data_IF_248945810072
#
_entry.id   IF_248945810072
#
_cell.length_a   1.000
_cell.length_b   1.000
_cell.length_c   1.000
_cell.angle_alpha   90.00
_cell.angle_beta   90.00
_cell.angle_gamma   90.00
#
_symmetry.space_group_name_H-M   'P 1'
#
loop_
_entity.id
_entity.type
_entity.pdbx_description
1 polymer ?
#
# COMPACT_ATOMS: atom_id res chain seq x y z
N UNK A 1 15.43 -7.18 -6.27
CA UNK A 1 16.28 -6.43 -6.90
C UNK A 1 15.12 -5.14 -7.87
N UNK A 2 13.80 -6.06 -8.57
CA UNK A 2 13.06 -5.77 -9.02
C UNK A 2 12.15 -4.21 -8.42
N UNK A 3 11.99 -4.44 -6.72
CA UNK A 3 10.80 -3.94 -5.92
C UNK A 3 12.01 -2.25 -5.76
N UNK A 4 13.21 -2.22 -5.34
CA UNK A 4 14.08 -1.30 -5.27
C UNK A 4 14.05 -0.78 -5.96
N UNK A 5 14.52 -1.22 -7.65
CA UNK A 5 14.46 -0.30 -8.91
C UNK A 5 12.76 0.24 -8.92
N UNK A 6 11.81 -0.38 -8.68
CA UNK A 6 10.41 0.50 -8.80
C UNK A 6 10.29 1.75 -7.99
N UNK A 7 11.06 1.35 -6.75
CA UNK A 7 10.84 2.84 -5.75
C UNK A 7 11.73 3.91 -6.28
N UNK A 8 13.02 3.33 -6.73
CA UNK A 8 13.77 4.45 -6.34
C UNK A 8 14.15 5.02 -8.27
N UNK A 9 12.94 5.02 -9.26
CA UNK A 9 13.17 4.66 -10.51
C UNK A 9 12.21 6.38 -10.81
N UNK A 10 12.76 7.42 -11.02
CA UNK A 10 12.34 8.14 -11.57
C UNK A 10 10.91 7.91 -12.40
N UNK A 11 9.62 7.91 -12.34
CA UNK A 11 8.85 7.47 -12.77
C UNK A 11 7.52 8.58 -13.14
N UNK A 12 6.57 9.04 -13.67
CA UNK A 12 5.95 9.47 -13.59
C UNK A 12 4.40 8.93 -12.79
N UNK A 13 4.47 7.75 -12.92
CA UNK A 13 3.31 6.74 -12.00
C UNK A 13 2.81 7.77 -10.77
N UNK A 14 1.40 7.75 -10.40
CA UNK A 14 1.25 8.54 -9.17
C UNK A 14 1.74 7.56 -7.86
N UNK A 15 1.86 8.66 -6.95
CA UNK A 15 2.60 8.21 -5.54
C UNK A 15 1.86 7.22 -4.74
N UNK A 16 0.41 7.18 -5.20
CA UNK A 16 -0.43 6.34 -4.23
C UNK A 16 -0.33 5.09 -5.16
N UNK A 17 -0.64 4.54 -6.55
CA UNK A 17 -0.23 3.56 -7.06
C UNK A 17 0.97 2.75 -6.64
N UNK A 18 2.51 3.77 -7.03
CA UNK A 18 3.59 2.75 -6.12
C UNK A 18 3.57 2.59 -4.67
N UNK A 19 2.99 3.09 -3.67
CA UNK A 19 2.40 2.52 -2.01
C UNK A 19 2.71 1.52 -2.25
N UNK A 20 0.62 1.75 -3.19
CA UNK A 20 -0.35 0.08 -3.12
C UNK A 20 0.85 -0.91 -3.77
N UNK A 21 1.66 -0.83 -4.88
CA UNK A 21 2.34 -1.82 -4.98
C UNK A 21 3.71 -2.08 -4.22
N UNK A 22 4.31 -1.31 -3.55
CA UNK A 22 5.40 -1.61 -2.47
C UNK A 22 4.25 -2.85 -1.00
N UNK A 23 3.49 -1.98 -0.92
CA UNK A 23 2.86 -2.81 0.12
C UNK A 23 2.49 -4.26 -0.17
N UNK A 24 1.69 -4.17 -1.20
CA UNK A 24 1.33 -5.37 -2.14
C UNK A 24 2.37 -6.32 -2.41
N UNK A 25 3.37 -6.01 -2.61
CA UNK A 25 4.87 -6.70 -2.69
C UNK A 25 5.49 -7.69 -1.42
N UNK A 26 5.81 -6.36 -0.31
CA UNK A 26 6.63 -6.57 0.69
C UNK A 26 5.28 -8.28 1.25
N UNK A 27 3.92 -8.19 1.18
CA UNK A 27 2.81 -8.56 2.11
C UNK A 27 2.50 -9.99 1.18
N UNK A 28 2.86 -10.37 0.09
CA UNK A 28 2.65 -11.32 -0.92
C UNK A 28 4.41 -12.04 -0.86
N UNK A 29 5.40 -11.59 -1.12
CA UNK A 29 6.98 -11.95 -0.80
C UNK A 29 7.29 -12.40 0.43
N UNK A 30 6.45 -12.10 1.53
CA UNK A 30 7.04 -11.90 2.60
C UNK A 30 8.70 -12.42 3.45
N UNK A 31 9.67 -11.34 2.47
CA UNK A 31 10.81 -11.20 2.57
C UNK A 31 11.52 -11.26 4.16
N UNK A 32 10.81 -11.23 5.22
CA UNK A 32 11.21 -11.11 6.37
C UNK A 32 10.80 -11.95 7.60
N UNK A 33 11.98 -12.98 8.13
CA UNK A 33 11.40 -14.18 9.20
C UNK A 33 9.98 -13.90 10.21
N UNK A 34 10.10 -11.95 10.15
CA UNK A 34 9.05 -12.24 10.88
C UNK A 34 8.66 -10.20 10.52
N UNK A 35 7.36 -9.67 10.99
CA UNK A 35 7.33 -8.60 10.65
C UNK A 35 7.08 -7.56 9.70
N UNK A 36 7.15 -8.57 8.15
CA UNK A 36 6.53 -8.22 6.77
C UNK A 36 5.41 -7.50 6.92
N UNK A 37 4.56 -7.77 7.86
CA UNK A 37 3.11 -6.81 7.93
C UNK A 37 3.06 -5.73 8.22
N UNK A 38 4.03 -5.35 9.38
CA UNK A 38 4.69 -4.05 10.11
C UNK A 38 5.71 -3.41 9.02
N UNK A 39 6.11 -3.77 8.49
CA UNK A 39 7.10 -3.12 7.21
C UNK A 39 6.44 -2.42 6.05
N UNK A 40 5.57 -3.17 5.20
CA UNK A 40 4.51 -3.25 4.81
C UNK A 40 3.65 -1.71 5.21
N UNK A 41 3.10 -1.75 6.16
CA UNK A 41 2.07 -0.61 6.14
C UNK A 41 3.31 0.47 6.53
N UNK A 42 4.78 0.38 7.52
CA UNK A 42 5.52 1.29 7.92
C UNK A 42 5.97 1.92 5.95
N UNK A 43 5.89 1.31 5.43
CA UNK A 43 6.23 1.84 3.50
C UNK A 43 5.38 2.26 2.76
N UNK A 44 4.24 2.25 3.27
CA UNK A 44 3.01 3.30 2.86
C UNK A 44 3.34 4.14 3.59
N UNK A 45 3.49 5.24 4.69
CA UNK A 45 3.45 6.35 4.83
C UNK A 45 5.03 6.67 4.19
N UNK A 46 6.15 6.12 4.03
CA UNK A 46 7.18 6.77 3.50
C UNK A 46 7.12 6.84 2.34
N UNK A 47 6.63 6.23 1.20
CA UNK A 47 6.07 5.94 0.14
C UNK A 47 5.43 7.47 -0.49
N UNK A 48 4.25 7.90 0.62
CA UNK A 48 3.45 8.87 0.19
C UNK A 48 4.06 10.16 0.76
N UNK A 49 4.79 9.77 1.58
CA UNK A 49 6.06 11.39 1.86
C UNK A 49 6.71 11.71 1.12
N UNK A 50 7.67 10.62 0.83
CA UNK A 50 8.45 10.40 -0.29
C UNK A 50 7.80 11.30 -1.34
N UNK A 51 6.28 10.81 -1.91
CA UNK A 51 6.70 10.88 -3.53
C UNK A 51 5.24 12.38 -3.31
N UNK A 52 5.34 13.52 -2.14
CA UNK A 52 4.68 14.41 -2.01
C UNK A 52 3.03 14.22 -1.51
N UNK A 53 2.36 13.41 -1.47
CA UNK A 53 1.06 13.19 -1.16
C UNK A 53 0.79 12.90 0.00
N UNK A 54 1.69 12.56 1.08
CA UNK A 54 1.23 12.86 2.47
C UNK A 54 2.99 12.95 3.38
N UNK A 55 3.72 14.32 2.69
CA UNK A 55 5.06 14.99 3.56
C UNK A 55 4.75 15.00 4.96
N UNK A 56 3.61 15.01 5.69
CA UNK A 56 3.07 15.49 7.22
C UNK A 56 2.50 14.63 7.58
N UNK A 57 3.07 13.28 7.44
CA UNK A 57 2.17 11.98 7.94
C UNK A 57 0.61 11.43 8.26
N UNK A 58 0.12 12.79 8.03
CA UNK A 58 -1.26 12.83 8.52
C UNK A 58 -2.28 12.04 8.67
N UNK A 59 -2.19 11.60 6.88
CA UNK A 59 -3.47 9.98 6.91
C UNK A 59 -2.70 8.76 7.57
N UNK A 60 -3.96 8.26 7.73
CA UNK A 60 -3.64 7.00 8.53
C UNK A 60 -4.48 5.76 7.95
N UNK A 61 -3.39 5.42 6.79
CA UNK A 61 -3.90 4.17 6.02
C UNK A 61 -3.97 2.79 6.63
N UNK A 62 -3.48 3.18 8.21
CA UNK A 62 -3.70 1.77 8.74
C UNK A 62 -5.26 1.53 9.59
N UNK A 63 -5.72 3.06 9.76
CA UNK A 63 -7.06 3.00 10.23
C UNK A 63 -8.02 2.22 9.18
N UNK A 64 -7.83 3.19 8.02
CA UNK A 64 -8.53 2.66 6.97
C UNK A 64 -8.28 1.11 6.42
N UNK A 65 -7.13 0.35 6.84
CA UNK A 65 -7.03 -0.92 6.22
C UNK A 65 -7.66 -1.95 7.55
N UNK A 66 -7.97 -1.07 8.16
CA UNK A 66 -8.81 -1.72 9.76
C UNK A 66 -10.19 -1.96 9.67
N UNK A 67 -10.72 -1.07 9.38
CA UNK A 67 -12.18 -0.34 9.16
C UNK A 67 -12.68 -1.28 7.96
N UNK A 68 -11.63 -1.44 6.61
CA UNK A 68 -12.26 -2.33 5.37
C UNK A 68 -11.92 -3.78 6.11
N UNK A 69 -11.75 -3.97 7.18
CA UNK A 69 -11.91 -5.43 7.67
C UNK A 69 -10.83 -6.81 7.11
N UNK A 70 -10.47 -7.47 8.05
CA UNK A 70 -9.69 -8.50 8.00
C UNK A 70 -9.65 -9.25 6.32
N UNK A 71 -11.00 -9.74 6.26
CA UNK A 71 -11.21 -10.68 5.23
C UNK A 71 -10.65 -9.63 3.92
N UNK A 72 -11.53 -8.50 3.71
CA UNK A 72 -11.17 -7.57 2.60
C UNK A 72 -9.35 -7.62 2.36
N UNK A 73 -9.09 -7.00 3.25
CA UNK A 73 -7.60 -6.93 2.97
C UNK A 73 -6.67 -8.45 2.58
N UNK A 74 -6.96 -9.12 2.97
CA UNK A 74 -6.63 -10.53 2.86
C UNK A 74 -6.29 -10.98 1.39
N UNK A 75 -8.17 -10.62 0.97
CA UNK A 75 -8.40 -10.80 -0.45
C UNK A 75 -7.57 -9.77 -1.26
N UNK A 76 -7.22 -8.30 -0.95
CA UNK A 76 -6.95 -7.71 -1.69
C UNK A 76 -5.35 -8.18 -2.23
N UNK A 77 -4.37 -9.17 -0.92
CA UNK A 77 -3.02 -9.30 -1.25
C UNK A 77 -2.99 -10.55 -2.35
N UNK A 78 -4.31 -10.97 -1.77
CA UNK A 78 -4.42 -12.63 -2.66
C UNK A 78 -5.03 -12.15 -4.48
N UNK A 79 -5.35 -10.98 -4.09
CA UNK A 79 -5.89 -10.18 -5.44
C UNK A 79 -4.64 -10.00 -6.19
N UNK A 80 -3.84 -9.26 -5.90
CA UNK A 80 -2.32 -9.25 -6.34
C UNK A 80 -1.35 -10.50 -6.63
N UNK A 81 -1.20 -11.11 -5.76
CA UNK A 81 -0.69 -12.49 -5.89
C UNK A 81 -0.76 -13.42 -6.69
N UNK A 82 -2.30 -13.12 -7.65
CA UNK A 82 -2.70 -13.76 -8.87
C UNK A 82 -2.15 -13.50 -10.01
N UNK A 83 -1.33 -12.36 -9.73
CA UNK A 83 -0.27 -11.93 -11.05
C UNK A 83 -1.16 -11.91 -12.38
N UNK A 84 -2.85 -11.62 -12.22
CA UNK A 84 -3.45 -11.03 -13.57
C UNK A 84 -3.31 -9.39 -12.85
N UNK A 85 -4.05 -9.09 -14.47
CA UNK A 85 -3.58 -7.26 -14.53
C UNK A 85 -5.16 -7.15 -13.51
N UNK A 86 -6.72 -7.92 -13.43
CA UNK A 86 -7.93 -7.96 -12.83
C UNK A 86 -7.26 -8.16 -11.39
N UNK A 87 -6.95 -8.90 -10.60
CA UNK A 87 -6.39 -8.75 -9.91
C UNK A 87 -5.40 -7.95 -8.88
N UNK A 88 -4.36 -7.31 -10.13
CA UNK A 88 -3.39 -6.38 -9.60
C UNK A 88 -4.35 -4.75 -9.05
N UNK A 89 -5.32 -4.76 -10.54
CA UNK A 89 -6.16 -3.50 -10.46
C UNK A 89 -7.12 -3.05 -9.23
N UNK A 90 -7.77 -4.54 -9.01
CA UNK A 90 -8.43 -4.62 -7.76
C UNK A 90 -8.13 -4.43 -6.66
N UNK A 91 -6.63 -4.71 -6.34
CA UNK A 91 -5.51 -5.00 -5.10
C UNK A 91 -4.97 -3.05 -5.20
N UNK A 92 -5.22 -2.65 -6.36
CA UNK A 92 -4.91 -1.14 -6.00
C UNK A 92 -5.94 -0.48 -6.10
N UNK A 93 -7.14 -0.45 -6.46
CA UNK A 93 -8.75 -0.17 -5.94
C UNK A 93 -8.89 -0.22 -4.56
N UNK A 94 -9.04 -1.21 -4.12
CA UNK A 94 -9.01 -1.73 -2.72
C UNK A 94 -8.00 -0.73 -1.57
N UNK A 95 -6.95 -0.88 -1.77
CA UNK A 95 -5.82 0.10 -1.25
C UNK A 95 -5.99 1.41 -0.87
N UNK A 96 -6.59 1.75 -2.28
CA UNK A 96 -6.70 3.03 -2.51
C UNK A 96 -7.68 3.78 -1.74
N UNK A 97 -9.03 3.30 -1.86
CA UNK A 97 -10.14 3.36 -1.18
C UNK A 97 -9.78 2.96 0.58
N UNK A 98 -8.93 2.22 1.23
CA UNK A 98 -8.70 2.21 2.63
C UNK A 98 -7.82 3.72 2.79
N UNK A 99 -6.79 3.94 1.62
CA UNK A 99 -6.46 5.23 2.18
C UNK A 99 -7.16 6.66 2.36
N UNK A 100 -8.42 6.51 1.59
CA UNK A 100 -9.26 7.36 1.33
C UNK A 100 -9.89 7.23 2.97
N UNK A 101 -10.22 6.23 3.26
CA UNK A 101 -10.90 6.16 4.76
C UNK A 101 -9.78 6.13 5.72
N UNK A 102 -8.36 6.23 5.61
CA UNK A 102 -7.76 6.72 6.61
C UNK A 102 -7.00 7.92 6.76
N UNK A 103 -7.55 8.99 5.12
CA UNK A 103 -7.61 10.44 5.05
C UNK A 103 -8.41 11.51 5.93
N UNK A 104 -9.35 10.69 5.79
CA UNK A 104 -11.05 10.94 5.99
C UNK A 104 -11.23 11.22 8.01
N UNK A 105 -10.64 10.08 8.57
CA UNK A 105 -10.09 9.71 9.95
C UNK A 105 -9.57 10.84 11.03
N UNK A 106 -8.82 11.67 9.95
CA UNK A 106 -7.71 13.19 10.52
C UNK A 106 -8.83 14.00 10.85
N UNK A 107 -9.40 13.88 12.50
CA UNK A 107 -10.47 15.08 12.66
C UNK A 107 -9.37 16.41 13.04
N UNK A 108 -9.58 17.27 12.24
CA UNK A 108 -8.75 18.78 12.82
C UNK A 108 -9.84 19.63 13.35
#
# INVERSE_FOLDING_TARGET
MALSSLVTRQTDLPGLLIAALVHNEILWLRPFTWGSGLIGRALVRVVLAERGLDPSPFTIPEHGFAESGRPAYVQAIRNYGSGTLDGVAQSVIWFSASCAIGAAAVNV
#
